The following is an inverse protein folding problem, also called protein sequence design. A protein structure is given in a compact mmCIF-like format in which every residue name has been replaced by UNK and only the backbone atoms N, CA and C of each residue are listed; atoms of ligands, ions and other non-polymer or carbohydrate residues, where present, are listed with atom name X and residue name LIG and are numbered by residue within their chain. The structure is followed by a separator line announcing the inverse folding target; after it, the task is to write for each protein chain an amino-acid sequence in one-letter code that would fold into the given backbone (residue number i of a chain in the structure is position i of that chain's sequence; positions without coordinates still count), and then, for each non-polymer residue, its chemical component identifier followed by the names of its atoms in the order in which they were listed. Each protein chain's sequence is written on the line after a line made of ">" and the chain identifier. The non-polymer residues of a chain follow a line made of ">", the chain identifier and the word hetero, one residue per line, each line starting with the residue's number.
data_IF_216360095470
#
_entry.id   IF_216360095470
#
_cell.length_a   1.000
_cell.length_b   1.000
_cell.length_c   1.000
_cell.angle_alpha   90.00
_cell.angle_beta   90.00
_cell.angle_gamma   90.00
#
_symmetry.space_group_name_H-M   'P 1'
#
loop_
_entity.id
_entity.type
_entity.pdbx_description
1 polymer ?
#
# COMPACT_ATOMS: atom_id res chain seq x y z
N UNK A 1 3.28 32.37 -21.28
CA UNK A 1 4.33 31.69 -20.83
C UNK A 1 3.40 31.87 -19.43
N UNK A 2 3.24 30.93 -19.16
CA UNK A 2 2.09 30.34 -17.64
C UNK A 2 3.11 30.80 -16.78
N UNK A 3 3.60 31.08 -15.69
CA UNK A 3 4.44 30.57 -14.36
C UNK A 3 4.02 29.49 -14.04
N UNK A 4 5.21 28.55 -14.00
CA UNK A 4 5.20 27.31 -12.99
C UNK A 4 5.24 28.04 -11.73
N UNK A 5 3.61 28.19 -10.95
CA UNK A 5 3.81 27.84 -9.44
C UNK A 5 4.16 26.81 -9.12
N UNK A 6 5.45 27.46 -8.50
CA UNK A 6 6.54 26.31 -7.76
C UNK A 6 5.72 25.97 -6.40
N UNK A 7 5.50 24.65 -6.27
CA UNK A 7 5.06 23.20 -5.79
C UNK A 7 5.43 23.62 -4.00
N UNK A 8 4.84 24.24 -2.95
CA UNK A 8 5.76 24.17 -1.73
C UNK A 8 5.48 22.29 -1.04
N UNK A 9 6.67 22.28 -0.78
CA UNK A 9 7.00 21.10 -0.26
C UNK A 9 6.57 20.90 1.21
N UNK A 10 5.04 21.27 1.62
CA UNK A 10 4.19 20.88 2.54
C UNK A 10 4.35 19.42 3.12
N UNK A 11 4.68 18.83 3.99
CA UNK A 11 5.29 17.47 4.59
C UNK A 11 3.77 16.61 4.03
N UNK A 12 2.60 17.16 4.23
CA UNK A 12 1.81 15.77 3.93
C UNK A 12 0.39 17.30 3.19
N UNK A 13 0.05 16.82 2.18
CA UNK A 13 -1.20 17.18 1.75
C UNK A 13 -2.39 16.43 0.79
N UNK A 14 -3.29 17.06 0.28
CA UNK A 14 -4.11 16.35 -0.13
C UNK A 14 -4.16 17.42 -1.89
N UNK A 15 -3.66 16.96 -2.79
CA UNK A 15 -3.75 17.26 -3.98
C UNK A 15 -5.02 17.57 -4.67
N UNK A 16 -5.04 18.83 -5.06
CA UNK A 16 -6.43 19.09 -6.08
C UNK A 16 -6.55 18.06 -7.00
N UNK A 17 -7.50 18.29 -7.65
CA UNK A 17 -7.93 17.47 -8.81
C UNK A 17 -7.14 18.30 -10.24
N UNK A 18 -6.61 19.84 -10.05
CA UNK A 18 -5.79 19.68 -11.33
C UNK A 18 -4.59 19.72 -10.80
N UNK A 19 -3.74 19.46 -9.58
CA UNK A 19 -2.83 18.52 -9.56
C UNK A 19 -2.61 17.44 -9.88
N UNK A 20 -3.78 16.55 -9.39
CA UNK A 20 -3.88 15.22 -9.62
C UNK A 20 -3.79 15.16 -11.30
N UNK A 21 -4.85 15.59 -12.05
CA UNK A 21 -4.57 15.79 -13.96
C UNK A 21 -3.05 16.65 -14.44
N UNK A 22 -2.75 17.44 -13.53
CA UNK A 22 -1.39 17.66 -14.32
C UNK A 22 -0.15 16.56 -14.05
N UNK A 23 -0.21 15.71 -12.86
CA UNK A 23 0.48 15.04 -12.74
C UNK A 23 0.61 13.58 -13.62
N UNK A 24 -0.67 13.16 -13.65
CA UNK A 24 -1.18 12.20 -14.72
C UNK A 24 -0.91 12.63 -16.68
N UNK A 25 -1.31 14.03 -16.57
CA UNK A 25 -0.85 14.68 -17.81
C UNK A 25 0.72 14.52 -18.21
N UNK A 26 1.53 14.62 -17.15
CA UNK A 26 2.90 14.34 -17.35
C UNK A 26 3.82 13.24 -17.46
N UNK A 27 3.15 12.77 -16.15
CA UNK A 27 3.76 11.00 -15.92
C UNK A 27 3.06 9.75 -16.60
N UNK A 28 1.68 9.61 -17.25
CA UNK A 28 0.95 8.47 -17.41
C UNK A 28 1.40 7.81 -18.23
N UNK A 29 2.19 6.39 -18.16
CA UNK A 29 2.45 5.37 -19.12
C UNK A 29 1.13 4.99 -19.99
N UNK A 30 0.33 4.82 -19.90
CA UNK A 30 -1.04 4.36 -20.05
C UNK A 30 -2.09 4.84 -20.96
N UNK A 31 -2.57 4.55 -21.54
CA UNK A 31 -4.04 4.63 -22.58
C UNK A 31 -5.15 5.35 -21.77
N UNK A 32 -5.83 6.45 -21.79
CA UNK A 32 -7.02 6.79 -21.02
C UNK A 32 -8.14 5.86 -20.17
N UNK A 33 -8.44 4.60 -21.83
CA UNK A 33 -9.09 3.73 -21.30
C UNK A 33 -8.67 2.46 -20.48
N UNK A 34 -7.32 2.61 -20.74
CA UNK A 34 -6.69 1.54 -19.63
C UNK A 34 -6.51 2.44 -18.28
N UNK A 35 -6.41 3.81 -18.17
CA UNK A 35 -6.72 4.28 -16.79
C UNK A 35 -7.88 3.88 -16.46
N UNK A 36 -8.90 4.34 -17.02
CA UNK A 36 -10.54 4.42 -16.47
C UNK A 36 -11.27 2.88 -15.99
N UNK A 37 -9.85 1.70 -17.02
CA UNK A 37 -10.26 0.57 -16.38
C UNK A 37 -10.09 0.14 -15.01
N UNK A 38 -8.56 1.12 -15.07
CA UNK A 38 -8.09 0.86 -13.21
C UNK A 38 -8.90 2.43 -12.27
N UNK A 39 -9.37 2.62 -12.79
CA UNK A 39 -10.08 3.51 -12.05
C UNK A 39 -11.68 2.77 -11.33
N UNK A 40 -12.46 2.16 -12.43
CA UNK A 40 -13.26 1.39 -11.88
C UNK A 40 -12.60 0.21 -10.92
N UNK A 41 -11.91 -0.52 -11.02
CA UNK A 41 -11.24 -1.83 -10.04
C UNK A 41 -11.19 -0.82 -8.90
N UNK A 42 -10.23 0.34 -9.12
CA UNK A 42 -9.90 1.27 -8.01
C UNK A 42 -11.42 1.15 -6.86
N UNK A 43 -12.67 1.21 -7.92
CA UNK A 43 -13.88 1.82 -7.13
C UNK A 43 -14.43 0.83 -6.24
N UNK A 44 -14.39 -0.73 -7.01
CA UNK A 44 -14.85 -1.80 -6.76
C UNK A 44 -13.88 -2.24 -5.48
N UNK A 45 -12.71 -1.67 -5.13
CA UNK A 45 -12.02 -2.61 -4.25
C UNK A 45 -11.89 -1.03 -2.96
N UNK A 46 -12.26 0.19 -3.38
CA UNK A 46 -12.86 1.29 -2.32
C UNK A 46 -14.19 0.65 -1.54
N UNK A 47 -14.99 0.28 -2.24
CA UNK A 47 -16.18 -0.47 -1.40
C UNK A 47 -16.40 -1.21 -1.03
N UNK A 48 -15.57 -2.39 -1.35
CA UNK A 48 -15.33 -3.53 -0.62
C UNK A 48 -14.80 -3.04 0.75
N UNK A 49 -13.60 -2.64 0.54
CA UNK A 49 -12.95 -2.05 1.95
C UNK A 49 -13.49 -1.36 2.84
N UNK A 50 -14.73 -0.34 2.91
CA UNK A 50 -15.34 0.64 3.39
C UNK A 50 -16.38 -0.38 3.47
N UNK A 51 -17.03 -0.98 3.23
CA UNK A 51 -18.04 -1.87 3.66
C UNK A 51 -17.50 -3.39 4.45
N UNK A 52 -16.52 -3.67 4.21
CA UNK A 52 -16.13 -4.78 5.23
C UNK A 52 -14.94 -4.20 6.41
N UNK A 53 -14.59 -3.19 6.48
CA UNK A 53 -13.64 -2.57 7.20
C UNK A 53 -13.96 -1.05 8.13
N UNK A 54 -14.88 -0.33 7.45
CA UNK A 54 -15.64 0.80 7.58
C UNK A 54 -15.78 1.12 9.15
N UNK A 55 -15.88 -0.22 9.81
CA UNK A 55 -16.48 0.44 11.62
C UNK A 55 -14.66 0.84 12.22
N UNK A 56 -14.07 0.18 11.10
CA UNK A 56 -12.19 0.67 12.06
C UNK A 56 -11.59 1.57 10.90
N UNK A 57 -12.36 2.44 10.11
CA UNK A 57 -11.57 3.58 9.34
C UNK A 57 -12.38 4.57 9.76
N UNK A 58 -11.24 5.67 10.39
CA UNK A 58 -12.04 7.06 10.36
C UNK A 58 -12.59 7.85 9.46
N UNK A 59 -13.48 8.90 9.64
CA UNK A 59 -14.61 9.46 9.20
C UNK A 59 -13.75 9.90 8.22
N UNK A 60 -12.71 10.34 8.51
CA UNK A 60 -11.70 11.74 7.94
C UNK A 60 -10.95 10.66 6.57
N UNK A 61 -10.30 9.73 6.89
CA UNK A 61 -9.92 8.55 5.53
C UNK A 61 -11.50 8.07 4.56
N UNK A 62 -12.44 7.91 5.00
CA UNK A 62 -13.26 7.70 4.55
C UNK A 62 -14.18 8.21 3.51
N UNK A 63 -13.78 9.93 3.98
CA UNK A 63 -14.26 11.01 2.79
C UNK A 63 -12.66 11.25 1.83
N UNK A 64 -11.36 10.62 2.21
CA UNK A 64 -10.55 10.95 1.48
C UNK A 64 -10.96 10.05 0.00
N UNK A 65 -11.09 8.80 0.83
CA UNK A 65 -10.95 7.77 -0.46
C UNK A 65 -12.29 7.74 -1.76
N UNK A 66 -13.40 9.14 -1.37
CA UNK A 66 -14.44 9.16 -2.35
C UNK A 66 -13.50 9.61 -3.73
N UNK A 67 -12.36 10.13 -3.63
CA UNK A 67 -11.53 10.65 -4.66
C UNK A 67 -10.17 9.47 -4.84
N UNK A 68 -10.05 8.64 -4.25
CA UNK A 68 -8.56 7.53 -4.21
C UNK A 68 -8.38 6.94 -5.76
N UNK A 69 -9.99 6.81 -6.58
CA UNK A 69 -9.87 6.28 -7.95
C UNK A 69 -9.51 7.55 -8.86
N UNK A 70 -9.61 8.76 -8.33
CA UNK A 70 -8.98 9.83 -9.40
C UNK A 70 -7.50 10.39 -9.08
N UNK A 71 -7.35 9.38 -8.17
CA UNK A 71 -5.60 9.82 -7.57
C UNK A 71 -4.57 8.93 -7.74
N UNK A 72 -4.93 7.74 -8.63
CA UNK A 72 -4.31 6.78 -8.96
C UNK A 72 -3.51 7.26 -9.96
N UNK A 73 -2.34 7.28 -10.46
CA UNK A 73 -1.01 7.57 -11.47
C UNK A 73 -0.48 6.28 -12.18
N UNK A 74 -0.59 5.56 -12.96
CA UNK A 74 0.04 4.61 -13.47
C UNK A 74 1.14 5.08 -14.07
N UNK A 75 2.57 5.01 -14.48
CA UNK A 75 3.62 5.35 -14.86
C UNK A 75 4.59 4.09 -15.02
N UNK A 76 5.86 4.77 -15.65
CA UNK A 76 6.51 3.43 -16.32
C UNK A 76 7.91 3.34 -15.24
N UNK A 77 8.94 2.87 -15.73
CA UNK A 77 10.12 2.63 -14.54
C UNK A 77 10.50 3.91 -14.23
N UNK A 78 10.95 4.52 -15.39
CA UNK A 78 11.58 5.95 -14.71
C UNK A 78 10.39 6.76 -14.13
N UNK A 79 9.65 7.27 -14.57
CA UNK A 79 8.41 7.89 -14.19
C UNK A 79 8.02 7.89 -12.59
N UNK A 80 7.85 5.92 -12.36
CA UNK A 80 7.94 5.74 -11.12
C UNK A 80 9.33 6.19 -10.12
N UNK A 81 10.68 5.96 -10.78
CA UNK A 81 11.70 6.16 -9.64
C UNK A 81 11.88 8.19 -9.75
N UNK A 82 11.40 8.97 -10.76
CA UNK A 82 11.20 10.35 -10.38
C UNK A 82 10.43 11.21 -9.73
N UNK A 83 9.29 10.20 -9.65
CA UNK A 83 7.88 10.93 -8.79
C UNK A 83 8.27 10.52 -7.41
N UNK A 84 9.09 9.51 -7.08
CA UNK A 84 9.58 8.80 -5.99
C UNK A 84 10.52 9.53 -5.42
N UNK A 85 11.39 10.26 -5.63
CA UNK A 85 12.36 11.07 -5.57
C UNK A 85 11.82 12.53 -5.30
N UNK A 86 11.18 13.49 -6.32
CA UNK A 86 10.19 14.73 -6.31
C UNK A 86 9.57 14.81 -5.46
N UNK A 87 8.99 13.77 -5.62
CA UNK A 87 7.34 13.71 -4.27
C UNK A 87 7.80 13.27 -2.75
N UNK A 88 8.75 12.99 -2.51
CA UNK A 88 9.29 12.58 -1.36
C UNK A 88 9.44 13.44 0.06
N UNK A 89 7.99 13.25 1.36
CA UNK A 89 9.09 14.26 2.27
C UNK A 89 10.22 14.05 2.73
N UNK A 90 10.81 15.30 3.12
CA UNK A 90 12.44 15.15 3.25
C UNK A 90 12.80 14.39 4.39
N UNK A 91 11.23 14.06 5.59
CA UNK A 91 11.34 12.90 6.41
C UNK A 91 10.83 11.64 6.13
N UNK A 92 10.70 11.23 5.23
CA UNK A 92 10.35 9.90 4.67
C UNK A 92 11.69 9.02 4.51
N UNK A 93 11.66 8.00 4.93
CA UNK A 93 12.52 6.76 4.84
C UNK A 93 12.72 6.74 3.67
N UNK A 94 13.67 5.75 2.97
CA UNK A 94 13.91 5.40 1.66
C UNK A 94 12.38 4.63 0.80
N UNK A 95 12.11 5.30 -0.04
CA UNK A 95 11.27 4.92 -1.52
C UNK A 95 10.98 3.37 -1.32
N UNK A 96 10.10 2.84 -1.15
CA UNK A 96 10.04 0.78 -1.02
C UNK A 96 10.59 0.65 -2.83
N UNK A 97 11.22 -0.27 -2.85
CA UNK A 97 11.77 -0.84 -4.54
C UNK A 97 10.36 -1.74 -4.27
N UNK A 98 8.92 -1.06 -4.57
CA UNK A 98 7.91 -2.25 -4.60
C UNK A 98 7.21 -1.91 -6.46
N UNK A 99 6.18 -2.04 -6.67
CA UNK A 99 5.93 -2.35 -7.79
C UNK A 99 4.56 -0.69 -7.66
N UNK A 100 4.21 -0.31 -6.37
CA UNK A 100 2.89 0.38 -6.13
C UNK A 100 3.76 1.31 -5.05
N UNK A 101 3.56 2.62 -4.56
CA UNK A 101 3.26 2.93 -3.37
C UNK A 101 1.90 4.37 -3.23
N UNK A 102 1.90 4.40 -1.98
CA UNK A 102 0.98 5.68 -1.65
C UNK A 102 1.73 6.91 -0.99
N UNK A 103 1.62 7.67 -1.77
CA UNK A 103 2.09 8.95 -1.34
C UNK A 103 0.86 10.08 -0.15
N UNK A 104 1.33 10.13 0.81
CA UNK A 104 0.46 10.93 1.54
C UNK A 104 1.14 13.04 1.17
N UNK A 105 1.74 12.95 0.06
CA UNK A 105 1.97 14.01 -0.51
C UNK A 105 1.08 14.05 -1.79
N UNK A 106 0.32 14.72 -1.82
CA UNK A 106 -0.98 14.45 -2.49
C UNK A 106 -2.27 13.75 -2.89
N UNK A 107 -1.76 12.57 -1.62
CA UNK A 107 -3.09 11.51 -1.05
C UNK A 107 -3.10 10.57 -2.50
N UNK A 108 -1.76 10.74 -3.30
CA UNK A 108 -1.89 9.76 -4.34
C UNK A 108 -1.27 8.21 -4.46
N UNK A 109 -2.32 7.19 -5.53
CA UNK A 109 -1.47 5.88 -5.42
C UNK A 109 -0.46 6.06 -6.99
N UNK A 110 0.76 5.62 -6.71
CA UNK A 110 1.40 5.80 -7.88
C UNK A 110 1.73 4.56 -8.42
N UNK A 111 1.65 3.92 -9.37
CA UNK A 111 1.83 2.56 -9.85
C UNK A 111 2.69 2.33 -10.99
N UNK A 112 3.46 1.24 -11.19
CA UNK A 112 4.07 0.91 -12.46
C UNK A 112 3.05 0.76 -13.01
N UNK A 113 3.26 0.31 -14.87
CA UNK A 113 2.29 0.08 -15.69
C UNK A 113 2.59 -1.44 -15.63
N UNK A 114 3.49 -2.19 -14.94
CA UNK A 114 3.61 -3.52 -14.83
C UNK A 114 3.79 -4.29 -15.98
N UNK A 115 4.28 -3.87 -17.05
CA UNK A 115 4.38 -4.28 -18.24
C UNK A 115 5.57 -5.40 -18.71
N UNK A 116 6.73 -4.73 -17.98
CA UNK A 116 7.98 -5.25 -18.25
C UNK A 116 7.40 -6.13 -16.76
N UNK A 117 7.46 -6.31 -15.89
CA UNK A 117 6.95 -7.22 -15.14
C UNK A 117 6.60 -8.62 -14.98
N UNK A 118 5.40 -8.55 -16.00
CA UNK A 118 3.86 -9.05 -17.04
C UNK A 118 5.03 -10.16 -17.24
N UNK A 119 6.00 -9.35 -18.13
CA UNK A 119 6.96 -10.11 -19.82
C UNK A 119 8.25 -11.06 -18.68
N UNK A 120 8.41 -10.86 -17.56
CA UNK A 120 9.18 -11.56 -17.24
C UNK A 120 8.93 -12.69 -16.55
N UNK A 121 7.65 -12.63 -15.70
CA UNK A 121 6.56 -13.48 -14.89
C UNK A 121 6.53 -14.73 -16.08
N UNK A 122 5.59 -14.37 -17.24
CA UNK A 122 5.52 -14.76 -18.54
C UNK A 122 6.84 -15.71 -19.03
N UNK A 123 7.55 -15.16 -19.12
CA UNK A 123 9.09 -15.72 -19.66
C UNK A 123 9.49 -17.38 -18.39
N UNK A 124 9.53 -16.75 -17.00
CA UNK A 124 9.67 -18.00 -16.63
C UNK A 124 8.47 -19.00 -16.50
N UNK A 125 7.47 -18.32 -16.90
CA UNK A 125 6.68 -19.66 -17.36
C UNK A 125 6.32 -20.08 -18.28
N UNK A 126 7.27 -19.93 -19.24
CA UNK A 126 6.92 -19.74 -20.69
C UNK A 126 6.52 -21.47 -21.14
N UNK A 127 7.03 -22.49 -20.89
CA UNK A 127 7.11 -23.61 -20.83
C UNK A 127 5.71 -24.36 -20.43
N UNK A 128 5.31 -23.44 -19.24
CA UNK A 128 3.61 -23.95 -19.43
C UNK A 128 2.65 -23.10 -19.81
N UNK A 129 2.97 -21.93 -20.37
CA UNK A 129 1.92 -20.95 -20.98
C UNK A 129 1.88 -21.51 -22.57
N UNK A 130 3.11 -21.75 -23.29
CA UNK A 130 2.88 -21.94 -24.43
C UNK A 130 2.24 -23.24 -24.45
N UNK A 131 1.87 -24.45 -23.58
CA UNK A 131 1.11 -25.28 -23.90
C UNK A 131 -0.24 -25.51 -23.62
N UNK A 132 -0.86 -23.79 -23.46
CA UNK A 132 -2.04 -23.13 -23.52
C UNK A 132 -2.44 -23.02 -24.68
N UNK A 133 -4.07 -23.36 -25.40
CA UNK A 133 -4.30 -23.61 -26.67
C UNK A 133 -4.44 -21.67 -26.88
N UNK A 134 -4.60 -21.58 -28.54
CA UNK A 134 -3.94 -20.09 -28.97
C UNK A 134 -4.61 -18.74 -28.87
N UNK A 135 -5.76 -19.06 -28.13
CA UNK A 135 -7.08 -18.49 -27.89
C UNK A 135 -6.39 -18.18 -26.58
N UNK A 136 -5.78 -18.97 -25.70
CA UNK A 136 -5.70 -18.55 -24.36
C UNK A 136 -4.34 -18.27 -24.12
N UNK A 137 -3.58 -18.28 -25.17
CA UNK A 137 -1.99 -18.06 -24.92
C UNK A 137 -2.19 -16.52 -24.79
N UNK A 138 -2.95 -15.82 -25.65
CA UNK A 138 -3.15 -14.09 -26.02
C UNK A 138 -3.54 -13.46 -24.96
N UNK A 139 -4.32 -14.15 -23.86
CA UNK A 139 -5.03 -13.47 -22.89
C UNK A 139 -3.52 -13.28 -21.69
N UNK A 140 -2.42 -14.30 -21.75
CA UNK A 140 -1.78 -15.08 -20.51
C UNK A 140 -1.23 -13.29 -19.85
N UNK A 141 -0.38 -13.35 -20.82
CA UNK A 141 0.31 -11.64 -20.53
C UNK A 141 -0.23 -10.63 -20.10
N UNK A 142 -1.64 -9.94 -20.66
CA UNK A 142 -2.40 -8.93 -19.96
C UNK A 142 -3.43 -9.38 -18.56
N UNK A 143 -3.21 -10.96 -18.40
CA UNK A 143 -3.73 -11.21 -17.51
C UNK A 143 -2.69 -11.49 -15.91
N UNK A 144 -2.02 -11.62 -16.14
CA UNK A 144 -0.44 -11.15 -15.47
C UNK A 144 -0.50 -9.96 -15.05
N UNK A 145 -0.48 -9.18 -15.66
CA UNK A 145 -0.47 -7.30 -16.22
C UNK A 145 -1.54 -7.14 -15.25
N UNK A 146 -2.86 -7.79 -15.52
CA UNK A 146 -3.90 -7.17 -14.67
C UNK A 146 -3.91 -7.39 -13.39
N UNK A 147 -3.41 -8.84 -12.87
CA UNK A 147 -3.59 -9.54 -11.80
C UNK A 147 -2.29 -8.82 -10.40
N UNK A 148 -1.17 -8.25 -11.37
CA UNK A 148 0.15 -7.34 -10.34
C UNK A 148 -0.63 -5.87 -10.49
N UNK A 149 -1.38 -5.14 -11.14
CA UNK A 149 -2.05 -4.22 -11.04
C UNK A 149 -3.04 -4.18 -10.18
N UNK A 150 -4.12 -5.06 -10.06
CA UNK A 150 -4.81 -5.39 -9.04
C UNK A 150 -4.57 -6.03 -8.25
N UNK A 151 -3.66 -6.48 -7.55
CA UNK A 151 -2.54 -6.64 -6.18
C UNK A 151 -2.13 -5.49 -5.59
N UNK A 152 -0.94 -4.85 -6.10
CA UNK A 152 -0.29 -3.78 -6.32
C UNK A 152 -2.01 -2.56 -5.45
N UNK A 153 -2.99 -2.47 -5.91
CA UNK A 153 -3.79 -1.38 -6.35
C UNK A 153 -4.67 -2.05 -4.84
N UNK A 154 -4.88 -2.91 -4.58
CA UNK A 154 -5.36 -2.98 -3.30
C UNK A 154 -4.60 -2.65 -2.56
N UNK A 155 -3.27 -3.40 -2.49
CA UNK A 155 -2.09 -2.78 -1.51
C UNK A 155 -1.88 -1.73 -0.98
N UNK A 156 -1.99 -0.65 -1.75
CA UNK A 156 -1.85 0.78 -1.72
C UNK A 156 -3.15 1.19 -1.63
N UNK A 157 -4.46 0.93 -1.19
CA UNK A 157 -5.59 1.69 -1.39
C UNK A 157 -6.11 1.24 0.09
N UNK A 158 -5.20 0.12 0.75
CA UNK A 158 -5.45 -0.31 1.79
C UNK A 158 -5.02 0.57 2.64
N UNK A 159 -3.38 1.03 2.48
CA UNK A 159 -2.25 1.98 2.96
C UNK A 159 -3.25 3.43 3.13
N UNK A 160 -3.78 3.73 1.85
CA UNK A 160 -4.62 5.10 2.48
C UNK A 160 -5.63 5.51 2.92
N UNK A 161 -6.39 4.02 3.48
CA UNK A 161 -7.22 4.52 4.57
C UNK A 161 -6.48 4.05 5.95
N UNK A 162 -5.52 4.39 5.99
CA UNK A 162 -4.40 4.41 7.68
C UNK A 162 -4.54 6.01 7.76
N UNK A 163 -4.81 6.21 8.68
CA UNK A 163 -4.49 8.04 9.14
C UNK A 163 -3.06 7.61 9.82
N UNK A 164 -2.14 8.98 9.56
CA UNK A 164 -0.94 9.72 10.30
C UNK A 164 -0.86 9.57 11.39
N UNK A 165 0.72 8.66 12.09
CA UNK A 165 0.53 8.42 13.56
C UNK A 165 1.23 9.81 14.02
N UNK A 166 1.95 10.82 13.06
CA UNK A 166 2.76 11.53 13.85
C UNK A 166 3.59 11.11 14.39
N UNK A 167 4.44 9.84 14.17
CA UNK A 167 5.37 9.51 15.25
C UNK A 167 6.61 9.91 14.15
N UNK A 168 7.82 10.26 14.55
CA UNK A 168 8.80 10.66 14.12
C UNK A 168 10.44 9.81 14.59
N UNK A 169 10.82 9.48 14.01
CA UNK A 169 12.38 9.03 14.30
C UNK A 169 12.84 7.67 15.76
N UNK A 170 11.69 7.07 16.10
CA UNK A 170 11.53 6.16 17.04
C UNK A 170 11.91 4.90 16.79
N UNK A 171 11.92 3.61 17.91
CA UNK A 171 11.59 2.36 17.49
C UNK A 171 10.20 1.64 16.91
N UNK A 172 9.16 2.78 17.39
CA UNK A 172 7.32 2.96 17.12
C UNK A 172 7.15 2.84 15.25
N UNK A 173 8.64 3.78 14.36
CA UNK A 173 8.10 3.95 13.27
C UNK A 173 7.88 2.33 13.03
N UNK A 174 9.25 1.98 12.97
CA UNK A 174 9.69 0.46 12.37
C UNK A 174 8.49 -0.58 12.79
N UNK A 175 8.13 -0.39 14.13
CA UNK A 175 6.94 -1.62 14.64
C UNK A 175 5.99 -0.93 13.77
N UNK A 176 5.30 0.55 13.12
CA UNK A 176 4.33 1.06 13.02
C UNK A 176 4.00 0.44 11.41
N UNK A 177 5.51 0.85 10.36
CA UNK A 177 5.90 0.28 9.08
C UNK A 177 5.34 -1.28 9.10
N UNK A 178 5.84 -2.03 10.36
CA UNK A 178 5.35 -3.55 10.10
C UNK A 178 4.14 -3.68 10.68
N UNK A 179 3.20 -3.12 10.99
CA UNK A 179 1.91 -3.62 11.32
C UNK A 179 1.36 -3.07 10.01
N UNK A 180 1.58 -1.96 9.48
CA UNK A 180 1.23 -1.28 8.13
C UNK A 180 1.47 -2.72 7.00
N UNK A 181 2.68 -3.03 6.93
CA UNK A 181 2.72 -3.67 5.59
C UNK A 181 2.29 -5.05 5.71
N UNK A 182 1.90 -5.67 7.03
CA UNK A 182 1.60 -6.94 7.51
C UNK A 182 -0.12 -6.87 7.36
N UNK A 183 -0.66 -5.69 7.63
CA UNK A 183 -2.03 -5.59 8.01
C UNK A 183 -2.62 -5.52 6.02
N UNK A 184 -1.67 -4.54 5.77
CA UNK A 184 -2.03 -4.61 4.24
C UNK A 184 -1.88 -5.89 2.84
N UNK A 185 -0.99 -6.60 3.41
CA UNK A 185 -0.87 -7.76 2.77
C UNK A 185 -1.49 -9.20 2.91
N UNK A 186 -2.30 -8.50 4.33
CA UNK A 186 -3.38 -9.90 5.10
C UNK A 186 -4.70 -9.58 3.81
N UNK A 187 -4.86 -7.92 4.02
CA UNK A 187 -6.52 -7.47 3.06
C UNK A 187 -5.94 -8.10 2.07
N UNK A 188 -4.93 -7.54 1.12
CA UNK A 188 -4.51 -7.70 0.03
C UNK A 188 -4.90 -9.26 -0.33
N UNK A 189 -4.68 -10.05 0.26
CA UNK A 189 -4.63 -11.56 -0.22
C UNK A 189 -5.69 -11.64 0.65
N UNK A 190 -7.04 -11.21 1.14
CA UNK A 190 -8.43 -11.70 1.09
C UNK A 190 -8.81 -11.11 0.46
N UNK A 191 -8.72 -10.20 0.09
CA UNK A 191 -9.32 -9.22 -0.98
C UNK A 191 -9.23 -10.41 -2.48
N UNK A 192 -7.81 -10.46 -2.42
CA UNK A 192 -7.51 -11.11 -4.10
C UNK A 192 -8.54 -12.72 -3.82
N UNK A 193 -8.42 -13.51 -2.59
CA UNK A 193 -8.89 -15.01 -2.79
C UNK A 193 -10.72 -14.50 -2.84
N UNK A 194 -11.43 -13.67 -2.43
CA UNK A 194 -13.10 -13.41 -2.57
C UNK A 194 -12.87 -12.19 -3.80
N UNK A 195 -12.68 -11.83 -3.90
CA UNK A 195 -12.99 -10.78 -5.38
C UNK A 195 -12.43 -11.14 -6.81
N UNK A 196 -11.11 -11.56 -6.70
CA UNK A 196 -10.48 -11.64 -7.58
C UNK A 196 -9.93 -12.74 -7.67
N UNK A 197 -10.41 -13.95 -7.42
CA UNK A 197 -9.74 -15.50 -7.43
C UNK A 197 -8.86 -15.88 -8.08
N UNK A 198 -9.30 -15.75 -9.45
CA UNK A 198 -8.37 -16.23 -10.67
C UNK A 198 -7.04 -15.23 -10.84
N UNK A 199 -6.95 -13.93 -10.67
CA UNK A 199 -5.91 -12.78 -10.64
C UNK A 199 -4.94 -13.74 -8.95
N UNK A 200 -4.95 -14.29 -8.27
CA UNK A 200 -4.06 -14.65 -7.11
C UNK A 200 -3.23 -16.05 -7.66
N UNK A 201 -1.84 -15.47 -7.82
CA UNK A 201 -1.11 -16.78 -8.39
C UNK A 201 0.59 -16.59 -8.18
N UNK A 202 0.44 -15.12 -7.32
CA UNK A 202 2.06 -14.82 -6.71
C UNK A 202 2.01 -14.60 -5.17
N UNK A 203 2.30 -15.48 -4.55
CA UNK A 203 2.64 -15.46 -3.24
C UNK A 203 4.13 -15.57 -3.08
N UNK A 204 4.52 -14.36 -2.59
CA UNK A 204 5.80 -14.12 -1.97
C UNK A 204 6.29 -14.91 -0.63
N UNK A 205 7.37 -15.40 -0.73
CA UNK A 205 7.59 -15.41 0.69
C UNK A 205 7.28 -14.85 2.27
N UNK A 206 7.83 -13.08 1.63
CA UNK A 206 7.23 -12.03 2.44
C UNK A 206 6.18 -12.24 2.86
N UNK A 207 5.45 -11.84 1.83
CA UNK A 207 4.09 -11.84 1.67
C UNK A 207 3.28 -12.95 2.68
N UNK A 208 3.53 -14.14 2.60
CA UNK A 208 3.07 -15.02 3.35
C UNK A 208 3.41 -14.90 4.97
N UNK A 209 5.00 -14.45 5.20
CA UNK A 209 5.19 -14.15 6.26
C UNK A 209 4.50 -12.95 6.99
N UNK A 210 4.23 -12.03 6.51
CA UNK A 210 3.48 -10.56 7.11
C UNK A 210 2.06 -11.24 7.08
N UNK A 211 1.34 -11.71 6.16
CA UNK A 211 -0.21 -12.54 6.42
C UNK A 211 -0.10 -13.12 7.48
N UNK A 212 0.40 -14.08 7.75
CA UNK A 212 0.74 -15.13 9.22
C UNK A 212 0.80 -14.66 10.39
N UNK A 213 1.37 -13.35 10.35
CA UNK A 213 1.49 -12.35 11.47
C UNK A 213 0.87 -11.68 11.41
N UNK A 214 0.05 -10.98 10.60
CA UNK A 214 -1.38 -10.26 10.77
C UNK A 214 -2.66 -11.23 11.57
N UNK A 215 -2.59 -12.51 10.42
CA UNK A 215 -3.97 -13.64 11.51
C UNK A 215 -3.09 -13.83 13.04
N UNK A 216 -1.88 -13.77 13.49
CA UNK A 216 -1.46 -14.15 14.40
C UNK A 216 -2.04 -13.02 15.64
N UNK A 217 -1.92 -11.55 15.01
CA UNK A 217 -2.70 -10.21 16.17
C UNK A 217 -3.95 -10.91 15.88
N UNK A 218 -4.77 -10.50 14.88
CA UNK A 218 -5.88 -10.79 14.83
C UNK A 218 -6.65 -12.03 15.83
N UNK A 219 -5.98 -13.38 15.50
CA UNK A 219 -5.70 -14.38 16.59
C UNK A 219 -5.73 -13.92 18.05
N UNK A 220 -5.03 -13.35 18.51
CA UNK A 220 -4.43 -12.87 20.07
C UNK A 220 -4.88 -11.83 20.46
N UNK A 221 -5.67 -10.46 19.50
CA UNK A 221 -6.00 -9.51 20.41
C UNK A 221 -7.19 -9.58 19.69
N UNK A 222 -7.87 -10.25 19.10
CA UNK A 222 -9.24 -10.12 18.14
C UNK A 222 -9.58 -8.72 17.18
N UNK A 223 -10.53 -8.41 16.77
CA UNK A 223 -11.15 -7.47 15.71
C UNK A 223 -10.59 -6.14 15.92
N UNK A 224 -10.65 -5.58 17.28
CA UNK A 224 -9.87 -4.05 17.58
C UNK A 224 -8.57 -4.23 17.09
N UNK A 225 -7.80 -4.93 16.63
CA UNK A 225 -6.15 -5.12 15.69
C UNK A 225 -6.47 -4.42 15.04
N UNK A 226 -7.96 -4.04 13.94
CA UNK A 226 -8.23 -2.88 12.92
C UNK A 226 -7.95 -1.76 13.39
N UNK A 227 -8.63 -1.37 14.26
CA UNK A 227 -8.59 -0.11 14.39
C UNK A 227 -7.46 0.23 14.75
N UNK A 228 -6.16 -0.11 15.40
CA UNK A 228 -4.72 -0.21 15.59
C UNK A 228 -4.09 0.26 14.37
N UNK A 229 -4.67 -0.72 13.40
CA UNK A 229 -3.94 -0.56 12.01
C UNK A 229 -4.41 0.37 10.98
N UNK A 230 -5.69 0.69 11.04
CA UNK A 230 -6.35 1.83 10.37
C UNK A 230 -5.93 3.39 11.58
N UNK A 231 -5.51 3.18 12.74
CA UNK A 231 -5.20 4.55 13.48
C UNK A 231 -6.16 4.92 13.69
N UNK A 232 -7.45 4.34 13.99
CA UNK A 232 -9.04 4.96 14.20
C UNK A 232 -9.07 5.28 15.98
N UNK A 233 -8.71 6.14 16.13
CA UNK A 233 -8.37 6.20 17.77
C UNK A 233 -9.78 6.87 18.16
N UNK A 234 -9.97 6.13 19.13
CA UNK A 234 -11.53 6.65 19.62
C UNK A 234 -11.71 8.24 19.95
N UNK A 235 -12.74 9.27 20.45
CA UNK A 235 -12.50 10.22 21.24
C UNK A 235 -12.84 10.00 22.38
N UNK A 236 -13.20 8.80 23.42
CA UNK A 236 -13.73 9.13 24.66
C UNK A 236 -12.56 8.46 24.98
N UNK A 237 -12.21 9.35 25.90
CA UNK A 237 -10.44 9.32 27.06
C UNK A 237 -10.32 7.72 27.65
N UNK A 238 -11.71 6.82 27.87
CA UNK A 238 -11.65 5.68 28.57
C UNK A 238 -11.14 3.88 27.64
N UNK A 239 -11.21 4.62 26.16
CA UNK A 239 -11.63 3.38 24.93
C UNK A 239 -10.17 4.11 24.07
N UNK A 240 -9.84 5.72 24.38
CA UNK A 240 -8.34 5.95 24.10
C UNK A 240 -7.06 5.29 24.57
N UNK A 241 -7.24 5.38 26.19
CA UNK A 241 -6.54 4.77 26.99
C UNK A 241 -6.58 3.30 26.58
N UNK A 242 -7.44 2.53 26.32
CA UNK A 242 -7.52 1.19 26.41
C UNK A 242 -6.88 0.89 24.84
N UNK A 243 -7.22 1.88 23.26
CA UNK A 243 -6.21 1.82 22.42
C UNK A 243 -4.81 1.84 22.45
N UNK A 244 -4.60 3.09 23.32
CA UNK A 244 -3.13 2.92 23.14
C UNK A 244 -2.46 1.88 24.10
N UNK A 245 -3.14 1.21 25.09
CA UNK A 245 -2.57 0.10 25.60
C UNK A 245 -2.54 -1.09 24.25
N UNK A 246 -3.32 -1.09 23.80
CA UNK A 246 -3.17 -1.85 22.65
C UNK A 246 -2.26 -1.69 22.01
N UNK A 247 -1.78 -0.94 21.34
CA UNK A 247 -1.09 -0.32 20.46
C UNK A 247 -0.03 -1.33 20.75
N UNK A 248 0.13 -0.62 22.25
CA UNK A 248 1.68 -0.94 23.14
C UNK A 248 1.76 -2.44 22.93
N UNK A 249 0.78 -3.22 23.22
CA UNK A 249 0.60 -4.78 23.51
C UNK A 249 1.57 -5.44 21.93
N UNK A 250 0.36 -4.60 20.78
CA UNK A 250 0.71 -5.04 18.95
C UNK A 250 2.19 -4.59 19.01
N UNK A 251 2.41 -3.53 18.87
CA UNK A 251 3.72 -3.20 18.98
C UNK A 251 5.01 -4.08 19.43
N UNK A 252 4.69 -4.49 20.56
CA UNK A 252 5.80 -5.32 21.87
C UNK A 252 6.11 -6.75 20.75
N UNK A 253 4.96 -7.01 19.87
CA UNK A 253 5.21 -8.24 19.39
C UNK A 253 6.27 -7.91 17.66
N UNK A 254 6.14 -7.22 17.72
CA UNK A 254 6.99 -6.09 16.31
C UNK A 254 8.61 -5.89 17.10
N UNK A 255 9.30 -7.18 17.92
CA UNK A 255 10.60 -6.72 18.09
C UNK A 255 11.55 -7.14 16.78
N UNK A 256 12.93 -7.13 16.72
CA UNK A 256 13.95 -6.82 16.04
C UNK A 256 14.17 -7.70 15.10
N UNK A 257 13.97 -9.72 15.47
CA UNK A 257 13.98 -10.62 14.40
C UNK A 257 13.03 -10.50 13.87
N UNK A 258 11.63 -10.21 14.25
CA UNK A 258 10.38 -9.64 13.24
C UNK A 258 10.51 -9.09 12.67
N UNK A 259 11.19 -8.02 12.55
CA UNK A 259 11.09 -6.69 12.10
C UNK A 259 11.87 -6.81 10.45
N UNK A 260 12.78 -8.04 10.81
CA UNK A 260 13.69 -8.54 9.55
C UNK A 260 12.62 -9.42 8.90
N UNK A 261 12.68 -10.35 9.73
CA UNK A 261 11.16 -11.09 9.24
C UNK A 261 10.34 -10.38 8.64
N UNK A 262 9.57 -9.69 8.71
CA UNK A 262 8.86 -8.83 7.62
C UNK A 262 9.41 -8.27 6.22
N UNK A 263 10.64 -7.83 6.48
CA UNK A 263 11.15 -7.46 5.51
C UNK A 263 11.34 -5.49 5.63
N UNK A 264 11.27 -5.44 7.01
CA UNK A 264 11.15 -4.01 7.62
C UNK A 264 12.48 -3.45 7.90
N UNK A 265 13.34 -4.10 8.31
CA UNK A 265 15.07 -4.17 8.30
C UNK A 265 15.68 -5.05 7.71
N UNK A 266 16.65 -4.16 7.43
CA UNK A 266 17.85 -5.03 6.63
C UNK A 266 18.80 -5.76 7.74
N UNK A 267 19.13 -7.20 7.91
CA UNK A 267 19.89 -7.84 9.21
C UNK A 267 21.03 -7.04 9.47
N UNK A 268 21.65 -6.47 8.44
CA UNK A 268 22.59 -5.25 9.10
C UNK A 268 22.27 -3.92 10.20
N UNK A 269 21.06 -3.69 9.58
CA UNK A 269 20.50 -2.45 10.44
C UNK A 269 19.82 -3.35 11.70
N UNK A 270 20.16 -4.10 12.23
CA UNK A 270 19.15 -4.60 12.78
C UNK A 270 19.85 -4.01 14.72
N UNK A 271 21.13 -3.63 14.40
CA UNK A 271 21.74 -3.36 15.59
C UNK A 271 21.62 -1.99 15.69
N UNK A 272 21.72 -1.49 14.64
CA UNK A 272 20.68 0.17 14.99
C UNK A 272 19.57 0.28 15.59
N UNK A 273 18.38 -0.10 14.75
CA UNK A 273 17.29 -0.22 15.75
C UNK A 273 17.65 -0.61 17.35
N UNK A 274 18.32 -1.68 17.85
CA UNK A 274 18.00 -1.97 19.02
C UNK A 274 18.71 -1.11 20.09
N UNK A 275 19.52 -0.10 19.52
CA UNK A 275 20.08 1.15 20.29
C UNK A 275 19.06 2.41 20.11
N UNK A 276 18.23 2.57 19.47
CA UNK A 276 17.00 3.32 19.38
C UNK A 276 16.10 3.36 20.81
N UNK A 277 16.19 5.18 20.88
CA UNK A 277 15.24 5.38 21.69
C UNK A 277 13.13 4.86 21.55
N UNK A 278 12.82 4.22 22.68
CA UNK A 278 11.47 3.98 22.77
C UNK A 278 10.80 5.14 23.29
N UNK A 279 9.80 5.79 22.53
CA UNK A 279 8.58 6.81 23.01
C UNK A 279 7.70 6.49 23.18
N UNK A 280 6.46 6.29 24.20
CA UNK A 280 5.15 5.92 23.82
C UNK A 280 4.08 7.49 24.48
#
# INVERSE_FOLDING_TARGET
>A
MGGKEGYTKEEYFTASDDIADSIKAEYSSVSPEEQEFVNVIAQGIKDYVVQTYGEHISKDMKEMLETANKRIVMVDNEGFKNLSEDWKPESALPAPEGAAYFSKIGNLVIMRDMIEHSKVIWEQGKEMFESLPEDQKRMVLPYIRFSLVTQALIHELVHSCQEDTGEHRNKNVYRRMALDECGASCLTDKIMKERYPKGNFLESKDSKIRIDTFNYLLGKYGDEVYDVFFNNVPEVAVDKARHEELQKNIYSEFGTKKLVQVGILDDDKAGVYDHMSESW
#
